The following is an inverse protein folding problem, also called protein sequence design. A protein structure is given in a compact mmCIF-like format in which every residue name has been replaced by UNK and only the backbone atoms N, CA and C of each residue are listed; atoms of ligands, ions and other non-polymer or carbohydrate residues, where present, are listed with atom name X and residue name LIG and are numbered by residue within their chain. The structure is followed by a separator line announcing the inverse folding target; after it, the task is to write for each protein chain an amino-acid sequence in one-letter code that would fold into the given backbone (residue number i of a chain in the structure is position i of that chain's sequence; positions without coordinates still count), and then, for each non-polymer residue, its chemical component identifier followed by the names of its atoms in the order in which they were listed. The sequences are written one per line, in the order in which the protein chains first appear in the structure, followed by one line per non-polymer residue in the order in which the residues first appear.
data_IF_357306510847
#
_entry.id   IF_357306510847
#
_cell.length_a   1.000
_cell.length_b   1.000
_cell.length_c   1.000
_cell.angle_alpha   90.00
_cell.angle_beta   90.00
_cell.angle_gamma   90.00
#
_symmetry.space_group_name_H-M   'P 1'
#
loop_
_entity.id
_entity.type
_entity.pdbx_description
1 polymer ?
#
# COMPACT_ATOMS: atom_id res chain seq x y z
N UNK A 1 -0.94 19.88 5.02
CA UNK A 1 -0.13 18.57 5.65
C UNK A 1 1.78 19.09 4.78
N UNK A 2 2.48 18.97 5.30
CA UNK A 2 3.98 18.99 4.66
C UNK A 2 4.10 18.09 3.52
N UNK A 3 5.08 18.14 3.00
CA UNK A 3 6.33 17.66 2.47
C UNK A 3 6.26 16.17 2.94
N UNK A 4 7.07 16.60 4.56
CA UNK A 4 7.26 15.21 5.46
C UNK A 4 6.30 14.81 6.03
N UNK A 5 4.74 15.14 6.32
CA UNK A 5 4.26 14.54 6.52
C UNK A 5 3.33 13.50 5.55
N UNK A 6 3.72 14.10 4.64
CA UNK A 6 2.94 13.42 2.97
C UNK A 6 4.23 11.83 3.20
N UNK A 7 5.32 12.23 3.08
CA UNK A 7 6.14 10.89 3.16
C UNK A 7 5.94 9.77 4.08
N UNK A 8 5.71 10.40 5.62
CA UNK A 8 5.75 9.69 6.29
C UNK A 8 4.28 9.21 6.55
N UNK A 9 3.26 9.58 5.74
CA UNK A 9 1.74 9.04 5.82
C UNK A 9 2.25 7.70 4.55
N UNK A 10 2.59 7.81 3.56
CA UNK A 10 2.58 6.85 2.38
C UNK A 10 3.74 6.00 2.76
N UNK A 11 4.88 6.25 3.09
CA UNK A 11 5.96 5.16 3.00
C UNK A 11 6.16 4.58 4.49
N UNK A 12 6.11 5.96 5.60
CA UNK A 12 6.86 5.18 6.92
C UNK A 12 6.28 4.51 7.91
N UNK A 13 4.92 5.17 8.15
CA UNK A 13 3.96 4.08 8.45
C UNK A 13 3.39 2.99 8.06
N UNK A 14 2.74 3.14 6.71
CA UNK A 14 2.54 1.60 6.27
C UNK A 14 3.96 0.20 6.18
N UNK A 15 5.06 1.04 6.48
CA UNK A 15 6.18 -0.41 7.26
C UNK A 15 6.29 -0.54 8.12
N UNK A 16 6.27 0.13 9.64
CA UNK A 16 5.95 -0.01 10.45
C UNK A 16 4.72 -0.78 10.95
N UNK A 17 3.72 -0.60 10.10
CA UNK A 17 1.94 -0.88 10.58
C UNK A 17 2.40 -2.59 10.53
N UNK A 18 3.05 -3.21 9.22
CA UNK A 18 3.16 -4.28 8.56
C UNK A 18 4.19 -5.05 9.38
N UNK A 19 5.48 -4.37 10.14
CA UNK A 19 6.33 -5.04 10.94
C UNK A 19 4.94 -5.43 12.17
N UNK A 20 4.49 -4.56 12.95
CA UNK A 20 3.83 -4.38 13.86
C UNK A 20 2.61 -5.68 13.90
N UNK A 21 1.99 -5.58 12.65
CA UNK A 21 0.78 -5.95 12.42
C UNK A 21 1.01 -7.41 11.70
N UNK A 22 1.15 -7.39 10.84
CA UNK A 22 1.55 -8.81 10.00
C UNK A 22 3.23 -9.57 10.77
N UNK A 23 4.17 -8.99 10.75
CA UNK A 23 5.31 -9.01 11.48
C UNK A 23 5.31 -10.19 12.47
N UNK A 24 5.09 -9.35 13.87
CA UNK A 24 4.79 -9.57 15.35
C UNK A 24 3.32 -9.82 15.36
N UNK A 25 2.07 -9.46 15.58
CA UNK A 25 1.31 -9.65 16.20
C UNK A 25 0.49 -10.83 15.22
N UNK A 26 0.36 -10.47 14.03
CA UNK A 26 -0.61 -12.15 13.37
C UNK A 26 -0.09 -13.33 13.33
N UNK A 27 1.82 -13.52 13.41
CA UNK A 27 2.57 -14.29 13.40
C UNK A 27 2.32 -15.01 15.24
N UNK A 28 2.60 -14.04 16.04
CA UNK A 28 1.63 -14.65 17.01
C UNK A 28 0.63 -15.11 17.40
N UNK A 29 -0.25 -14.94 17.08
CA UNK A 29 -1.84 -15.22 17.23
C UNK A 29 -2.15 -16.08 16.25
N UNK A 30 -1.64 -15.97 15.15
CA UNK A 30 -1.82 -17.27 14.33
C UNK A 30 -1.61 -18.75 15.08
N UNK A 31 -0.24 -18.79 15.49
CA UNK A 31 0.03 -19.85 16.25
C UNK A 31 -0.84 -20.71 17.87
N UNK A 32 -1.48 -19.66 18.25
CA UNK A 32 -2.39 -20.09 19.36
C UNK A 32 -3.86 -19.82 18.53
N UNK A 33 -4.30 -19.00 17.76
CA UNK A 33 -5.73 -19.19 17.47
C UNK A 33 -5.82 -19.58 16.18
N UNK A 34 -5.34 -20.12 15.38
CA UNK A 34 -5.26 -19.99 14.22
C UNK A 34 -5.08 -18.99 12.97
N UNK A 35 -4.96 -19.12 11.68
CA UNK A 35 -4.65 -18.05 11.01
C UNK A 35 -5.79 -17.57 10.41
N UNK A 36 -7.41 -17.87 10.38
CA UNK A 36 -8.22 -17.53 10.08
C UNK A 36 -8.77 -16.27 11.19
N UNK A 37 -8.82 -17.10 12.42
CA UNK A 37 -9.15 -15.65 13.61
C UNK A 37 -8.08 -14.96 14.02
N UNK A 38 -7.01 -15.18 13.48
CA UNK A 38 -5.84 -14.12 14.13
C UNK A 38 -6.07 -12.80 12.70
N UNK A 39 -5.64 -13.54 11.74
CA UNK A 39 -6.09 -12.64 10.18
C UNK A 39 -7.43 -11.49 11.13
N UNK A 40 -8.48 -12.02 11.73
CA UNK A 40 -10.11 -11.18 11.89
C UNK A 40 -9.73 -10.21 13.18
N UNK A 41 -8.78 -10.79 14.12
CA UNK A 41 -8.65 -9.68 15.16
C UNK A 41 -7.64 -9.12 14.98
N UNK A 42 -6.49 -9.48 14.34
CA UNK A 42 -5.39 -8.17 13.66
C UNK A 42 -6.04 -7.61 12.69
N UNK A 43 -6.83 -7.53 11.68
CA UNK A 43 -7.87 -6.58 11.30
C UNK A 43 -8.46 -5.70 11.55
N UNK A 44 -9.50 -6.34 12.80
CA UNK A 44 -9.97 -5.55 13.58
C UNK A 44 -8.81 -4.83 14.89
N UNK A 45 -8.46 -5.02 15.09
CA UNK A 45 -7.50 -3.97 16.05
C UNK A 45 -6.56 -2.73 14.64
N UNK A 46 -6.25 -3.66 13.71
CA UNK A 46 -5.94 -2.19 12.78
C UNK A 46 -6.75 -0.96 12.55
N UNK A 47 -7.93 -2.05 12.78
CA UNK A 47 -9.48 -0.55 11.90
C UNK A 47 -9.24 0.12 13.68
N UNK A 48 -9.59 -0.15 14.62
CA UNK A 48 -9.81 0.06 15.89
C UNK A 48 -8.30 1.10 16.38
N UNK A 49 -7.32 0.89 15.88
CA UNK A 49 -6.03 1.97 16.54
C UNK A 49 -6.70 3.38 15.26
N UNK A 50 -7.04 3.39 14.39
CA UNK A 50 -7.58 4.69 13.88
C UNK A 50 -8.79 4.71 14.04
N UNK A 51 -9.43 5.32 15.35
CA UNK A 51 -10.59 5.51 15.60
C UNK A 51 -11.51 6.49 15.24
N UNK A 52 -10.28 7.43 14.38
CA UNK A 52 -11.04 8.77 13.61
C UNK A 52 -11.35 8.68 12.40
N UNK A 53 -11.14 7.42 11.51
CA UNK A 53 -11.34 7.11 9.99
C UNK A 53 -12.50 6.28 9.34
N UNK A 54 -12.47 5.83 8.58
CA UNK A 54 -13.54 4.84 7.79
C UNK A 54 -13.17 3.47 8.74
N UNK A 55 -13.43 2.87 9.69
CA UNK A 55 -13.21 1.75 10.33
C UNK A 55 -13.54 0.52 9.03
N UNK A 56 -14.77 0.64 8.73
CA UNK A 56 -14.71 -0.87 7.53
C UNK A 56 -13.66 -0.73 6.55
N UNK A 57 -13.52 0.34 5.86
CA UNK A 57 -12.56 0.44 4.81
C UNK A 57 -11.23 0.23 5.44
N UNK A 58 -10.87 0.52 6.99
CA UNK A 58 -9.51 0.02 6.97
C UNK A 58 -9.09 -1.22 7.84
N UNK A 59 -10.68 -1.84 7.96
CA UNK A 59 -10.98 -3.08 8.45
C UNK A 59 -10.33 -4.36 6.78
N UNK A 60 -11.39 -3.54 6.09
CA UNK A 60 -11.25 -4.55 5.14
C UNK A 60 -9.53 -4.73 3.90
N UNK A 61 -9.44 -3.46 4.06
CA UNK A 61 -7.62 -3.05 3.82
C UNK A 61 -6.87 -3.80 4.43
N UNK A 62 -7.04 -4.01 5.96
CA UNK A 62 -6.02 -4.86 6.57
C UNK A 62 -6.39 -6.45 6.13
N UNK A 63 -7.05 -6.89 6.63
CA UNK A 63 -7.93 -8.32 5.89
C UNK A 63 -7.30 -7.96 4.64
N UNK A 64 -6.87 -7.23 3.37
CA UNK A 64 -6.73 -7.53 2.34
C UNK A 64 -4.89 -7.73 2.38
N UNK A 65 -4.37 -7.12 3.08
CA UNK A 65 -2.99 -6.92 3.74
C UNK A 65 -2.45 -8.97 4.07
N UNK A 66 -3.26 -9.04 5.00
CA UNK A 66 -2.83 -10.07 6.11
C UNK A 66 -3.28 -11.53 4.99
N UNK A 67 -4.42 -11.27 4.12
CA UNK A 67 -4.53 -12.50 2.24
C UNK A 67 -3.39 -12.44 1.98
N UNK A 68 -2.66 -11.16 1.52
CA UNK A 68 -1.53 -11.26 0.47
C UNK A 68 -0.18 -11.54 1.62
N UNK A 69 -0.06 -10.85 2.73
CA UNK A 69 1.01 -11.59 3.47
C UNK A 69 0.81 -13.12 3.62
N UNK A 70 0.12 -14.18 4.00
CA UNK A 70 -0.37 -15.40 4.03
C UNK A 70 -0.43 -16.07 2.60
N UNK A 71 -0.70 -15.61 1.54
CA UNK A 71 -0.57 -16.45 0.47
C UNK A 71 0.92 -16.01 -0.02
N UNK A 72 1.24 -15.04 0.13
CA UNK A 72 2.86 -14.45 -0.89
C UNK A 72 3.66 -15.26 0.21
N UNK A 73 3.57 -15.09 1.41
CA UNK A 73 4.59 -15.65 2.69
C UNK A 73 5.43 -14.48 2.79
N UNK A 74 5.27 -12.91 2.09
CA UNK A 74 6.52 -12.10 2.42
C UNK A 74 5.84 -10.91 3.00
N UNK A 75 6.50 -10.60 3.92
CA UNK A 75 6.43 -8.88 4.44
C UNK A 75 6.42 -8.14 3.79
N UNK A 76 7.68 -8.00 2.69
CA UNK A 76 7.79 -7.15 1.56
C UNK A 76 6.88 -6.90 0.72
N UNK A 77 6.10 -8.27 0.40
CA UNK A 77 5.12 -7.49 -0.62
C UNK A 77 3.96 -7.09 -0.08
N UNK A 78 3.59 -7.51 1.17
CA UNK A 78 2.50 -6.85 1.87
C UNK A 78 2.71 -5.20 2.07
N UNK A 79 3.77 -4.78 2.36
CA UNK A 79 4.20 -3.64 2.52
C UNK A 79 4.27 -3.00 1.55
N UNK A 80 4.51 -3.40 0.30
CA UNK A 80 4.01 -2.56 -1.20
C UNK A 80 2.55 -2.72 -1.35
N UNK A 81 2.26 -3.49 -1.46
CA UNK A 81 0.57 -3.51 -1.57
C UNK A 81 0.39 -2.15 -0.63
N UNK A 82 0.47 -2.26 1.04
CA UNK A 82 0.12 -0.68 1.50
C UNK A 82 0.59 0.28 1.18
N UNK A 83 1.77 0.51 0.72
CA UNK A 83 2.33 1.86 0.71
C UNK A 83 1.78 2.22 -0.68
N UNK A 84 1.33 1.30 -1.74
CA UNK A 84 0.47 1.52 -2.91
C UNK A 84 -0.68 2.09 -2.74
N UNK A 85 -1.36 1.28 -1.42
CA UNK A 85 -3.10 1.42 -1.23
C UNK A 85 -2.90 2.93 -0.84
N UNK A 86 -1.94 3.49 0.09
CA UNK A 86 -1.82 5.30 0.94
C UNK A 86 -1.92 6.03 -0.11
N UNK A 87 -0.35 5.36 -1.29
CA UNK A 87 -0.41 6.27 -2.61
C UNK A 87 -1.49 6.49 -3.17
N UNK A 88 -1.95 6.04 -3.64
CA UNK A 88 -3.97 6.25 -4.06
C UNK A 88 -4.85 6.98 -3.24
N UNK A 89 -4.75 6.47 -2.12
CA UNK A 89 -5.75 7.28 -0.95
C UNK A 89 -5.22 8.49 -0.91
N UNK A 90 -3.80 9.15 -0.65
CA UNK A 90 -3.46 10.27 -0.56
C UNK A 90 -3.40 11.28 -1.85
N UNK A 91 -3.57 11.00 -3.12
CA UNK A 91 -3.70 11.58 -3.83
C UNK A 91 -4.14 12.62 -4.76
N UNK A 92 -5.46 12.85 -3.51
CA UNK A 92 -5.64 13.95 -3.60
C UNK A 92 -5.43 15.24 -2.99
N UNK A 93 -4.51 14.86 -1.90
CA UNK A 93 -3.32 15.70 -0.78
C UNK A 93 -2.42 15.85 -1.39
N UNK A 94 -1.84 14.96 -2.67
CA UNK A 94 -0.69 15.20 -3.37
C UNK A 94 -1.29 16.66 -4.36
N UNK A 95 -2.14 16.44 -4.71
CA UNK A 95 -2.71 17.52 -5.99
C UNK A 95 -2.58 18.29 -5.07
N UNK A 96 -3.89 19.28 -3.88
CA UNK A 96 -3.88 20.30 -2.56
C UNK A 96 -2.25 20.87 -3.10
N UNK A 97 -1.59 20.03 -2.45
CA UNK A 97 0.37 20.41 -1.97
C UNK A 97 0.47 21.30 -3.42
N UNK A 98 0.62 20.58 -4.60
CA UNK A 98 1.12 21.09 -5.46
C UNK A 98 0.42 22.79 -6.06
N UNK A 99 -1.28 22.69 -6.23
CA UNK A 99 -1.49 23.78 -6.46
C UNK A 99 -1.18 25.22 -5.46
N UNK A 100 -1.04 24.55 -4.37
CA UNK A 100 -0.57 26.00 -3.08
C UNK A 100 0.56 26.06 -3.58
N UNK A 101 1.87 25.09 -3.61
CA UNK A 101 3.25 25.77 -4.33
C UNK A 101 3.02 26.45 -5.23
N UNK A 102 2.02 25.95 -6.47
CA UNK A 102 2.13 26.77 -7.26
C UNK A 102 1.01 28.18 -7.54
N UNK A 103 0.68 28.61 -6.30
CA UNK A 103 -0.12 29.76 -5.96
C UNK A 103 1.15 30.94 -5.81
N UNK A 104 2.41 30.07 -4.67
CA UNK A 104 2.78 31.31 -4.46
C UNK A 104 3.90 31.31 -5.39
N UNK A 105 3.68 30.73 -6.46
CA UNK A 105 4.90 31.76 -7.55
C UNK A 105 4.19 31.74 -8.71
N UNK A 106 3.14 32.58 -8.37
CA UNK A 106 2.39 32.59 -9.58
C UNK A 106 2.44 34.35 -9.96
N UNK A 107 3.26 34.88 -10.07
CA UNK A 107 3.11 36.56 -10.06
C UNK A 107 4.37 36.42 -11.65
N UNK A 108 4.35 34.92 -12.26
CA UNK A 108 5.19 35.18 -13.79
C UNK A 108 4.59 33.69 -14.68
N UNK A 109 3.67 33.03 -14.38
CA UNK A 109 3.33 31.48 -14.90
C UNK A 109 2.83 31.06 -16.04
N UNK A 110 2.32 32.06 -16.83
CA UNK A 110 1.54 31.88 -18.39
C UNK A 110 2.16 31.14 -19.16
N UNK A 111 3.48 31.45 -18.95
CA UNK A 111 4.00 31.10 -19.50
C UNK A 111 4.49 29.02 -19.42
N UNK A 112 4.06 28.42 -18.40
CA UNK A 112 3.77 27.45 -18.20
C UNK A 112 2.10 26.31 -18.19
N UNK A 113 1.46 27.27 -18.76
CA UNK A 113 0.45 26.77 -19.20
C UNK A 113 0.09 25.88 -20.62
N UNK A 114 0.93 26.40 -21.45
CA UNK A 114 1.64 26.10 -22.67
C UNK A 114 2.44 24.69 -22.37
N UNK A 115 3.33 24.24 -21.51
CA UNK A 115 3.66 23.31 -21.03
C UNK A 115 2.80 22.29 -20.66
N UNK A 116 1.65 22.46 -20.14
CA UNK A 116 0.26 21.76 -19.45
C UNK A 116 -0.67 20.92 -20.60
N UNK A 117 -0.94 22.10 -21.17
CA UNK A 117 -1.57 21.13 -22.59
C UNK A 117 -0.72 19.97 -23.15
N UNK A 118 0.32 20.52 -23.18
CA UNK A 118 1.35 19.00 -24.45
C UNK A 118 1.18 17.95 -23.20
N UNK A 119 1.46 17.88 -21.72
CA UNK A 119 1.07 17.03 -20.56
C UNK A 119 0.03 16.46 -20.83
N UNK A 120 -1.07 17.21 -20.99
CA UNK A 120 -2.63 16.52 -20.82
C UNK A 120 -2.83 15.32 -21.97
N UNK A 121 -2.32 15.56 -23.25
CA UNK A 121 -2.30 14.95 -24.82
C UNK A 121 -1.80 13.35 -24.12
N UNK A 122 -0.59 13.59 -23.34
CA UNK A 122 0.00 12.34 -23.11
C UNK A 122 -0.84 11.26 -22.03
N UNK A 123 -1.67 11.40 -21.92
CA UNK A 123 -2.85 10.82 -20.31
C UNK A 123 -2.94 9.33 -21.08
N UNK A 124 -3.07 9.55 -22.75
CA UNK A 124 -3.39 7.99 -23.06
C UNK A 124 -2.16 7.09 -23.14
N UNK A 125 -1.09 7.71 -22.91
CA UNK A 125 0.28 6.75 -22.53
C UNK A 125 0.24 6.05 -21.49
N UNK A 126 -0.22 6.72 -20.77
CA UNK A 126 -0.04 6.51 -19.04
C UNK A 126 -0.83 5.63 -18.85
N UNK A 127 -2.50 5.86 -19.27
CA UNK A 127 -2.98 4.39 -18.88
C UNK A 127 -2.58 3.15 -19.60
N UNK A 128 -1.94 3.14 -20.75
CA UNK A 128 -0.94 2.26 -20.91
C UNK A 128 -0.02 1.68 -20.58
N UNK A 129 0.64 2.41 -20.20
CA UNK A 129 1.77 2.20 -19.26
C UNK A 129 1.45 1.15 -17.45
N UNK A 130 0.41 1.92 -17.07
CA UNK A 130 -0.49 0.84 -16.04
C UNK A 130 -0.68 -0.17 -16.19
N UNK A 131 -1.90 -0.03 -17.53
CA UNK A 131 -1.94 -1.55 -17.69
C UNK A 131 -0.93 -2.53 -18.54
N UNK A 132 0.32 -2.19 -18.83
CA UNK A 132 1.56 -3.26 -18.86
C UNK A 132 2.28 -3.35 -17.74
N UNK A 133 2.26 -2.13 -16.71
CA UNK A 133 2.64 -2.10 -15.21
C UNK A 133 1.83 -3.71 -14.53
N UNK A 134 0.27 -3.85 -14.49
CA UNK A 134 -0.55 -4.29 -14.37
C UNK A 134 -0.21 -5.94 -14.61
N UNK A 135 -0.37 -6.03 -16.27
CA UNK A 135 0.15 -6.87 -16.64
C UNK A 135 1.51 -7.94 -16.32
N UNK A 136 2.62 -7.28 -16.03
CA UNK A 136 3.51 -7.16 -15.79
C UNK A 136 3.70 -7.60 -14.30
N UNK A 137 2.78 -7.59 -13.47
CA UNK A 137 2.95 -7.84 -11.72
C UNK A 137 1.39 -8.87 -11.92
N UNK A 138 0.77 -9.16 -12.80
CA UNK A 138 -0.10 -10.43 -13.28
C UNK A 138 0.56 -11.37 -13.87
N UNK A 139 1.75 -11.22 -14.79
CA UNK A 139 2.61 -12.22 -14.86
C UNK A 139 4.03 -12.55 -13.91
N UNK A 140 4.39 -12.09 -13.45
CA UNK A 140 5.22 -12.24 -11.83
C UNK A 140 4.41 -12.64 -10.80
N UNK A 141 3.30 -12.55 -11.09
CA UNK A 141 2.01 -13.13 -9.78
C UNK A 141 2.00 -14.78 -10.17
N UNK A 142 1.75 -14.96 -11.86
CA UNK A 142 1.55 -16.34 -12.40
C UNK A 142 2.84 -17.33 -12.19
N UNK A 143 3.64 -16.24 -12.32
CA UNK A 143 5.31 -16.98 -12.38
C UNK A 143 5.88 -17.13 -11.06
N UNK A 144 5.51 -16.40 -9.86
CA UNK A 144 6.13 -16.68 -9.05
C UNK A 144 4.84 -17.53 -8.04
N UNK A 145 4.25 -17.90 -8.56
CA UNK A 145 2.91 -18.88 -8.06
C UNK A 145 3.95 -20.09 -7.13
N UNK A 146 3.99 -20.35 -5.84
CA UNK A 146 4.84 -21.61 -5.49
C UNK A 146 4.16 -22.71 -5.78
N UNK A 147 4.70 -23.61 -6.14
CA UNK A 147 3.74 -24.84 -6.81
C UNK A 147 3.95 -26.24 -5.95
N UNK A 148 4.38 -25.83 -4.28
CA UNK A 148 4.77 -26.88 -3.45
C UNK A 148 3.83 -26.42 -1.86
N UNK A 149 2.82 -27.22 -2.17
CA UNK A 149 2.27 -27.38 -0.78
C UNK A 149 3.81 -28.30 0.10
N UNK A 150 4.30 -27.12 1.25
CA UNK A 150 4.47 -27.40 2.61
C UNK A 150 5.53 -26.68 3.13
N UNK A 151 4.99 -26.39 4.73
CA UNK A 151 5.51 -25.83 5.68
C UNK A 151 5.42 -24.04 5.78
N UNK A 152 5.28 -23.54 6.44
CA UNK A 152 4.95 -22.66 6.90
C UNK A 152 6.77 -21.42 6.86
N UNK A 153 6.69 -20.25 6.95
CA UNK A 153 8.19 -19.58 6.46
C UNK A 153 8.73 -19.81 7.57
N UNK A 154 8.04 -20.38 9.17
CA UNK A 154 9.09 -19.83 10.33
C UNK A 154 9.60 -21.47 10.35
N UNK A 155 9.26 -22.41 9.86
CA UNK A 155 9.86 -24.20 10.16
C UNK A 155 11.29 -24.07 10.14
N UNK A 156 11.78 -23.08 9.24
CA UNK A 156 13.44 -23.01 8.52
C UNK A 156 14.51 -22.13 9.54
N UNK A 157 13.73 -21.80 10.64
CA UNK A 157 14.65 -21.19 11.30
C UNK A 157 14.62 -21.83 13.05
N UNK A 158 14.52 -23.01 13.37
CA UNK A 158 14.62 -23.74 14.32
C UNK A 158 15.45 -25.09 13.79
N UNK A 159 16.42 -24.82 13.19
CA UNK A 159 17.63 -25.99 12.39
C UNK A 159 18.61 -24.97 12.59
#
# INVERSE_FOLDING_TARGET
MSILSIFTLVLIAPIIEEFIFRGYLFNKWSESLGIYKAMFITSGLFALIHLNNNFLGLFISSLFFCIIYVKTRSLLVSIVCHVLNNLISSFGEFQSFFSKAEESSQNNFSGFMNFISDLQSNLNSFIILAVILLIAILILFIKFIPKEKNQFPYVNNLD
#
